data_IF_256406026197
#
_entry.id   IF_256406026197
#
_cell.length_a   1.000
_cell.length_b   1.000
_cell.length_c   1.000
_cell.angle_alpha   90.00
_cell.angle_beta   90.00
_cell.angle_gamma   90.00
#
_symmetry.space_group_name_H-M   'P 1'
#
loop_
_entity.id
_entity.type
_entity.pdbx_description
1 polymer ?
#
# COMPACT_ATOMS: atom_id res chain seq x y z
N UNK A 1 -23.43 8.23 -45.08
CA UNK A 1 -23.23 9.39 -43.89
C UNK A 1 -21.90 8.55 -43.14
N UNK A 2 -20.29 9.71 -43.75
CA UNK A 2 -19.21 9.24 -42.74
C UNK A 2 -19.30 9.84 -41.68
N UNK A 3 -18.86 8.74 -40.59
CA UNK A 3 -18.13 9.51 -39.38
C UNK A 3 -17.14 9.84 -39.33
N UNK A 4 -16.00 10.90 -39.21
CA UNK A 4 -15.06 11.70 -38.64
C UNK A 4 -14.47 10.69 -37.77
N UNK A 5 -13.70 10.39 -37.81
CA UNK A 5 -12.07 10.08 -36.79
C UNK A 5 -11.51 11.45 -36.03
N UNK A 6 -12.00 11.72 -34.72
CA UNK A 6 -11.46 13.22 -34.15
C UNK A 6 -9.89 12.47 -34.18
N UNK A 7 -9.39 13.54 -34.72
CA UNK A 7 -7.83 13.34 -34.91
C UNK A 7 -7.53 13.98 -33.12
N UNK A 8 -6.38 12.61 -32.75
CA UNK A 8 -5.62 12.79 -31.92
C UNK A 8 -4.57 13.95 -31.56
N UNK A 9 -4.14 14.79 -31.61
CA UNK A 9 -2.87 15.53 -31.87
C UNK A 9 -1.91 14.68 -30.44
N UNK A 10 -0.44 14.45 -31.27
CA UNK A 10 0.67 13.83 -30.68
C UNK A 10 1.09 14.74 -29.45
N UNK A 11 0.63 14.58 -28.23
CA UNK A 11 1.84 15.73 -27.51
C UNK A 11 3.37 15.46 -27.76
N UNK A 12 3.99 16.22 -28.53
CA UNK A 12 5.31 16.14 -28.26
C UNK A 12 6.34 16.01 -27.52
N UNK A 13 6.54 14.80 -26.71
CA UNK A 13 7.68 14.85 -25.61
C UNK A 13 9.08 14.59 -26.24
N UNK A 14 9.82 15.47 -26.20
CA UNK A 14 11.41 15.40 -27.22
C UNK A 14 12.02 14.47 -26.00
N UNK A 15 11.91 13.30 -26.20
CA UNK A 15 12.44 12.69 -25.09
C UNK A 15 14.19 12.40 -25.32
N UNK A 16 14.89 12.72 -24.59
CA UNK A 16 15.93 11.98 -24.12
C UNK A 16 15.73 11.03 -23.61
N UNK A 17 16.15 9.89 -24.08
CA UNK A 17 16.22 8.72 -23.11
C UNK A 17 16.56 9.15 -21.94
N UNK A 18 15.61 8.44 -20.62
CA UNK A 18 15.63 8.52 -19.57
C UNK A 18 17.19 7.92 -19.30
N UNK A 19 17.96 7.99 -17.67
CA UNK A 19 18.97 7.28 -17.36
C UNK A 19 18.25 6.35 -17.24
N UNK A 20 18.98 4.58 -17.03
CA UNK A 20 18.63 3.11 -16.98
C UNK A 20 19.45 2.90 -16.34
N UNK A 21 20.75 2.81 -16.52
CA UNK A 21 22.01 2.09 -15.62
C UNK A 21 22.41 3.10 -14.50
N UNK A 22 23.09 1.84 -13.22
CA UNK A 22 23.44 2.38 -12.43
C UNK A 22 24.09 0.99 -12.34
N UNK A 23 25.17 0.96 -11.05
CA UNK A 23 26.52 0.00 -10.93
C UNK A 23 26.39 0.27 -9.29
N UNK A 24 26.37 -0.95 -8.49
CA UNK A 24 26.64 -1.09 -7.28
C UNK A 24 28.05 -1.64 -7.03
N UNK A 25 29.02 -0.91 -6.40
CA UNK A 25 30.48 -0.93 -5.95
C UNK A 25 30.56 -1.55 -4.98
N UNK A 26 29.65 -1.12 -4.23
CA UNK A 26 29.93 -1.96 -2.57
C UNK A 26 28.53 -2.12 -1.90
N UNK A 27 28.38 -3.40 -1.32
CA UNK A 27 27.41 -3.23 -0.33
C UNK A 27 27.91 -3.85 1.22
N UNK A 28 27.37 -3.14 2.06
CA UNK A 28 27.64 -3.66 3.51
C UNK A 28 26.38 -4.07 4.17
N UNK A 29 26.30 -5.02 4.58
CA UNK A 29 25.23 -5.52 5.80
C UNK A 29 25.43 -4.73 6.73
N UNK A 30 25.25 -3.57 7.31
CA UNK A 30 25.24 -2.65 8.61
C UNK A 30 24.57 -3.43 10.17
N UNK A 31 23.59 -3.89 9.54
CA UNK A 31 22.51 -4.60 10.52
C UNK A 31 21.72 -5.65 10.58
N UNK A 32 20.98 -6.79 10.59
CA UNK A 32 20.52 -8.11 10.23
C UNK A 32 19.92 -8.64 11.42
N UNK A 33 18.61 -7.97 11.88
CA UNK A 33 17.59 -8.61 12.92
C UNK A 33 16.09 -9.12 11.68
N UNK A 34 15.15 -8.92 12.40
CA UNK A 34 14.19 -9.03 11.52
C UNK A 34 14.22 -8.19 10.37
N UNK A 35 14.11 -6.75 10.27
CA UNK A 35 14.60 -6.38 9.02
C UNK A 35 15.98 -6.24 8.77
N UNK A 36 16.68 -6.09 7.85
CA UNK A 36 18.39 -5.72 7.40
C UNK A 36 18.40 -4.01 6.86
N UNK A 37 19.65 -3.68 7.63
CA UNK A 37 19.87 -2.35 7.20
C UNK A 37 20.92 -2.56 6.13
N UNK A 38 21.00 -2.04 4.82
CA UNK A 38 22.18 -2.24 3.88
C UNK A 38 23.05 -0.60 3.97
N UNK A 39 24.38 -0.34 3.59
CA UNK A 39 24.88 0.65 3.43
C UNK A 39 25.16 0.44 1.88
N UNK A 40 25.06 1.42 0.54
CA UNK A 40 25.21 0.71 -0.46
C UNK A 40 26.15 1.81 -1.15
N UNK A 41 27.04 1.95 -1.88
CA UNK A 41 27.98 2.42 -2.42
C UNK A 41 27.50 2.45 -3.95
N UNK A 42 27.27 3.35 -4.97
CA UNK A 42 26.48 3.50 -5.91
C UNK A 42 26.93 4.39 -6.73
N UNK A 43 26.67 3.76 -8.40
CA UNK A 43 27.05 4.88 -9.14
C UNK A 43 25.45 4.79 -10.15
N UNK A 44 25.42 6.27 -10.59
CA UNK A 44 24.00 5.80 -11.89
C UNK A 44 24.24 6.87 -12.97
N UNK A 45 23.65 6.93 -13.96
CA UNK A 45 23.50 7.67 -14.90
C UNK A 45 23.21 9.03 -14.60
N UNK A 46 23.67 9.95 -15.34
CA UNK A 46 22.87 11.38 -14.99
C UNK A 46 22.57 12.01 -16.57
N UNK A 47 21.54 12.78 -15.84
CA UNK A 47 20.44 13.60 -17.32
C UNK A 47 21.40 14.37 -17.78
N UNK A 48 22.67 14.82 -17.66
CA UNK A 48 23.68 15.82 -18.19
C UNK A 48 24.16 14.43 -19.36
N UNK A 49 24.46 13.17 -19.10
CA UNK A 49 25.12 12.28 -19.81
C UNK A 49 26.41 11.97 -18.79
N UNK A 50 26.90 10.53 -19.01
CA UNK A 50 28.14 10.03 -18.10
C UNK A 50 27.35 9.57 -16.61
N UNK A 51 28.58 9.08 -16.04
CA UNK A 51 28.16 8.65 -14.65
C UNK A 51 28.06 9.11 -13.52
N UNK A 52 27.42 9.31 -12.23
CA UNK A 52 27.60 9.70 -11.23
C UNK A 52 28.97 9.57 -10.44
N UNK A 53 29.68 10.39 -9.78
CA UNK A 53 30.71 9.96 -8.63
C UNK A 53 29.82 8.75 -7.88
N UNK A 54 30.45 8.54 -7.25
CA UNK A 54 30.01 7.78 -6.18
C UNK A 54 29.27 8.35 -5.03
N UNK A 55 28.24 7.74 -4.52
CA UNK A 55 27.07 8.25 -3.61
C UNK A 55 27.07 7.17 -2.21
N UNK A 56 26.85 7.03 -1.58
CA UNK A 56 26.36 6.08 -0.55
C UNK A 56 25.20 6.69 0.05
N UNK A 57 24.22 5.35 0.29
CA UNK A 57 22.75 5.63 0.55
C UNK A 57 22.31 4.39 1.68
N UNK A 58 21.64 4.83 2.53
CA UNK A 58 21.95 3.37 3.61
C UNK A 58 20.20 3.22 3.09
N UNK A 59 20.00 1.69 3.18
CA UNK A 59 19.04 1.24 2.61
C UNK A 59 18.01 0.18 3.53
N UNK A 60 16.86 0.30 4.10
CA UNK A 60 16.63 -0.09 4.69
C UNK A 60 15.45 -1.93 3.93
N UNK A 61 16.20 -2.45 4.18
CA UNK A 61 15.59 -3.47 3.43
C UNK A 61 14.58 -4.50 4.00
N UNK A 62 13.34 -5.04 3.56
CA UNK A 62 12.33 -5.71 4.02
C UNK A 62 11.78 -6.40 2.77
N UNK A 63 10.60 -7.14 3.78
CA UNK A 63 10.02 -7.77 2.40
C UNK A 63 8.91 -7.01 1.53
N UNK A 64 8.52 -7.04 0.47
CA UNK A 64 7.26 -6.49 0.03
C UNK A 64 5.81 -6.58 0.74
N UNK A 65 4.66 -6.04 0.64
CA UNK A 65 3.70 -5.98 1.40
C UNK A 65 2.36 -6.04 0.52
N UNK A 66 1.33 -6.94 0.73
CA UNK A 66 0.14 -6.35 0.93
C UNK A 66 -0.81 -5.25 1.59
N UNK A 67 -1.73 -4.79 1.19
CA UNK A 67 -2.73 -4.12 1.43
C UNK A 67 -3.74 -4.17 1.11
N UNK A 68 -5.05 -4.09 1.69
CA UNK A 68 -6.35 -4.50 1.09
C UNK A 68 -7.28 -3.48 1.99
N UNK A 69 -8.37 -3.13 1.04
CA UNK A 69 -9.50 -1.88 1.78
C UNK A 69 -10.42 -3.13 1.71
N UNK A 70 -11.31 -3.85 3.38
CA UNK A 70 -12.19 -4.30 2.42
C UNK A 70 -13.32 -3.46 2.18
N UNK A 71 -14.42 -3.86 1.49
CA UNK A 71 -15.54 -2.96 0.73
C UNK A 71 -16.56 -3.55 0.49
N UNK A 72 -17.56 -3.76 1.73
CA UNK A 72 -18.99 -3.73 1.11
C UNK A 72 -19.88 -2.84 0.72
N UNK A 73 -19.94 -3.29 -0.51
CA UNK A 73 -20.96 -2.14 -1.66
C UNK A 73 -22.09 -2.07 -1.56
N UNK A 74 -22.57 -3.15 -0.97
CA UNK A 74 -24.36 -3.14 -0.90
C UNK A 74 -24.49 -2.33 0.19
N UNK A 75 -23.83 -1.90 1.23
CA UNK A 75 -23.93 -1.29 2.78
C UNK A 75 -23.16 0.46 2.61
N UNK A 76 -22.44 0.27 1.72
CA UNK A 76 -21.55 1.56 1.36
C UNK A 76 -20.33 1.59 2.63
N UNK A 77 -19.89 0.51 3.30
CA UNK A 77 -19.32 0.67 4.63
C UNK A 77 -18.08 -0.04 4.11
N UNK A 78 -17.10 0.46 4.64
CA UNK A 78 -15.39 -0.26 4.40
C UNK A 78 -14.88 -1.14 6.22
N UNK A 79 -14.53 -1.72 5.90
CA UNK A 79 -13.90 -2.37 7.52
C UNK A 79 -12.42 -1.79 7.81
N UNK A 80 -12.11 -1.21 8.95
CA UNK A 80 -10.97 -0.94 8.93
C UNK A 80 -10.26 -1.34 10.22
N UNK A 81 -9.00 -1.68 10.42
CA UNK A 81 -8.12 -2.18 11.85
C UNK A 81 -7.82 -0.77 12.17
N UNK A 82 -7.79 -1.17 13.71
CA UNK A 82 -6.69 -0.32 14.62
C UNK A 82 -5.53 -1.17 15.53
N UNK A 83 -4.13 -1.19 15.31
CA UNK A 83 -2.98 -1.66 15.87
C UNK A 83 -2.23 -0.59 16.18
N UNK A 84 -1.46 -1.28 17.15
CA UNK A 84 -0.25 -0.23 18.32
C UNK A 84 1.16 -0.71 16.56
N UNK A 85 1.28 0.95 16.53
CA UNK A 85 2.48 1.05 15.35
C UNK A 85 3.53 2.02 16.22
N UNK A 86 4.93 1.11 16.50
CA UNK A 86 6.57 1.40 16.88
C UNK A 86 6.39 2.57 16.36
N UNK A 87 6.64 2.95 15.22
CA UNK A 87 7.03 4.08 14.03
C UNK A 87 6.21 5.07 14.33
N UNK A 88 4.98 5.18 15.25
CA UNK A 88 3.96 6.20 15.80
C UNK A 88 4.76 6.68 17.09
N UNK A 89 5.07 5.69 17.58
CA UNK A 89 5.12 6.21 19.46
C UNK A 89 5.63 7.38 20.05
N UNK A 90 6.62 8.09 18.93
CA UNK A 90 7.06 9.60 19.83
C UNK A 90 6.63 10.45 18.39
N UNK A 91 5.65 10.26 17.36
CA UNK A 91 5.06 11.02 16.19
C UNK A 91 3.49 12.06 16.54
N UNK A 92 2.97 10.87 17.46
CA UNK A 92 1.52 11.16 17.75
C UNK A 92 1.05 10.44 19.22
N UNK A 93 -0.06 11.21 19.66
CA UNK A 93 -0.68 11.27 21.07
C UNK A 93 -1.30 9.95 21.28
N UNK A 94 -1.50 9.13 19.84
CA UNK A 94 -1.94 7.71 19.96
C UNK A 94 -1.10 6.92 18.75
N UNK A 95 -0.32 6.23 19.55
CA UNK A 95 0.51 5.58 18.26
C UNK A 95 -0.24 4.12 17.90
N UNK A 96 -1.69 3.94 18.23
CA UNK A 96 -2.72 2.61 17.43
C UNK A 96 -3.03 3.46 16.36
N UNK A 97 -2.65 2.98 15.48
CA UNK A 97 -3.13 3.67 14.14
C UNK A 97 -4.51 3.20 13.03
N UNK A 98 -5.62 3.81 12.72
CA UNK A 98 -6.44 3.06 11.88
C UNK A 98 -5.90 2.98 10.64
N UNK A 99 -6.29 1.73 9.83
CA UNK A 99 -5.57 1.05 8.92
C UNK A 99 -6.14 0.22 7.88
N UNK A 100 -5.14 -0.31 6.89
CA UNK A 100 -6.08 -1.33 6.39
C UNK A 100 -6.19 -3.02 7.05
N UNK A 101 -6.41 -3.98 6.14
CA UNK A 101 -5.72 -5.30 6.35
C UNK A 101 -4.64 -5.36 5.53
N UNK A 102 -3.27 -5.67 6.14
CA UNK A 102 -2.20 -5.62 5.87
C UNK A 102 -1.00 -6.59 6.08
N UNK A 103 -0.54 -7.67 5.27
CA UNK A 103 0.49 -8.39 5.29
C UNK A 103 1.97 -8.33 4.77
N UNK A 104 2.96 -9.05 5.50
CA UNK A 104 3.95 -8.86 4.40
C UNK A 104 4.48 -10.16 3.77
N UNK A 105 5.03 -10.08 2.52
CA UNK A 105 4.95 -11.48 1.50
C UNK A 105 6.31 -11.99 1.71
N UNK A 106 6.24 -13.01 3.42
CA UNK A 106 7.77 -13.22 3.62
C UNK A 106 7.60 -14.76 3.41
N UNK A 107 6.93 -15.44 2.69
CA UNK A 107 6.61 -16.65 2.26
C UNK A 107 6.54 -16.60 0.59
N UNK A 108 6.34 -18.08 0.21
CA UNK A 108 6.22 -17.97 -1.43
C UNK A 108 4.94 -18.04 -1.84
N UNK A 109 4.63 -17.06 -1.88
CA UNK A 109 2.77 -16.52 -1.60
C UNK A 109 2.69 -15.58 -2.60
N UNK A 110 1.39 -15.63 -3.31
CA UNK A 110 1.14 -14.69 -4.50
C UNK A 110 -0.01 -13.77 -3.65
N UNK A 111 0.63 -12.30 -4.21
CA UNK A 111 -0.05 -10.84 -3.59
C UNK A 111 -1.50 -11.19 -3.12
N UNK A 112 -1.79 -12.47 -4.09
CA UNK A 112 -3.68 -12.21 -3.37
C UNK A 112 -3.81 -13.30 -2.71
N UNK A 113 -2.94 -14.30 -2.92
CA UNK A 113 -2.85 -14.97 -1.49
C UNK A 113 -2.78 -14.22 -0.18
N UNK A 114 -2.16 -13.98 0.22
CA UNK A 114 -1.78 -13.35 1.60
C UNK A 114 -2.69 -12.11 1.58
N UNK A 115 -3.44 -11.30 0.56
CA UNK A 115 -4.61 -10.41 0.60
C UNK A 115 -5.78 -11.06 1.44
N UNK A 116 -6.05 -12.96 0.55
CA UNK A 116 -7.08 -13.47 1.66
C UNK A 116 -6.66 -13.68 3.01
N UNK A 117 -5.48 -14.65 3.75
CA UNK A 117 -4.77 -14.74 4.57
C UNK A 117 -5.02 -13.87 5.54
N UNK A 118 -4.46 -12.85 5.66
CA UNK A 118 -4.45 -11.47 6.36
C UNK A 118 -6.18 -11.22 6.39
N UNK A 119 -6.93 -11.16 5.62
CA UNK A 119 -8.39 -10.44 5.78
C UNK A 119 -8.97 -11.46 6.72
N UNK A 120 -8.29 -12.94 6.97
CA UNK A 120 -9.55 -13.99 8.03
C UNK A 120 -8.38 -13.73 9.42
N UNK A 121 -7.20 -13.40 8.92
CA UNK A 121 -6.07 -13.67 10.55
C UNK A 121 -6.38 -12.17 11.02
N UNK A 122 -6.51 -11.14 10.21
CA UNK A 122 -6.58 -9.59 11.21
C UNK A 122 -8.22 -9.31 10.84
N UNK A 123 -9.00 -9.89 10.43
CA UNK A 123 -10.56 -8.72 10.38
C UNK A 123 -11.61 -9.95 10.42
N UNK A 124 -11.24 -11.45 10.21
CA UNK A 124 -11.84 -12.18 10.43
C UNK A 124 -13.04 -12.43 8.64
N UNK A 125 -12.14 -11.94 7.62
CA UNK A 125 -13.12 -11.73 6.62
C UNK A 125 -12.83 -12.96 5.25
N UNK A 126 -13.77 -12.70 4.06
CA UNK A 126 -13.79 -13.67 3.26
C UNK A 126 -14.20 -12.68 2.32
N UNK A 127 -12.82 -12.47 1.35
CA UNK A 127 -13.17 -11.88 0.10
C UNK A 127 -13.82 -12.83 -1.48
N UNK A 128 -14.86 -12.10 -1.61
CA UNK A 128 -15.39 -12.83 -3.01
C UNK A 128 -14.33 -12.39 -4.39
N UNK A 129 -13.60 -11.37 -4.47
CA UNK A 129 -13.02 -10.77 -4.98
C UNK A 129 -11.97 -9.68 -4.82
N UNK A 130 -10.92 -10.27 -5.59
CA UNK A 130 -9.83 -9.21 -5.20
C UNK A 130 -10.07 -7.92 -6.68
N UNK A 131 -9.90 -6.77 -6.12
CA UNK A 131 -9.71 -5.44 -7.37
C UNK A 131 -8.30 -5.11 -7.48
N UNK A 132 -6.98 -5.16 -7.94
CA UNK A 132 -6.03 -4.30 -7.96
C UNK A 132 -6.38 -2.73 -8.45
N UNK A 133 -6.15 -1.82 -7.28
CA UNK A 133 -6.09 -0.71 -6.91
C UNK A 133 -4.87 -0.01 -7.81
N UNK A 134 -3.88 -0.31 -6.92
CA UNK A 134 -2.44 0.20 -7.34
C UNK A 134 -0.94 -0.81 -7.04
N UNK A 135 0.07 -0.41 -7.28
CA UNK A 135 1.86 -0.38 -6.69
C UNK A 135 1.93 0.58 -6.36
N UNK A 136 2.95 0.62 -4.88
CA UNK A 136 3.31 1.73 -4.82
C UNK A 136 4.97 1.35 -4.00
N UNK A 137 5.98 2.12 -4.02
CA UNK A 137 6.56 2.29 -3.42
C UNK A 137 6.38 3.40 -2.13
N UNK A 138 6.11 3.13 -0.70
CA UNK A 138 6.14 4.33 0.35
C UNK A 138 6.89 5.08 0.77
N UNK A 139 8.30 4.96 0.84
CA UNK A 139 9.36 5.87 0.70
C UNK A 139 10.56 5.22 0.00
N UNK A 140 10.88 5.22 -1.27
CA UNK A 140 11.87 5.15 -2.08
C UNK A 140 13.32 5.78 -2.19
N UNK A 141 13.01 6.88 -1.26
CA UNK A 141 14.52 7.28 -0.80
C UNK A 141 15.50 6.53 0.21
N UNK A 142 14.96 5.37 1.15
CA UNK A 142 15.89 4.73 1.90
C UNK A 142 14.94 3.42 2.10
N UNK A 143 13.73 3.03 1.48
CA UNK A 143 13.38 1.69 1.63
C UNK A 143 13.33 1.16 0.50
N UNK A 144 13.36 -0.55 0.46
CA UNK A 144 13.33 -0.67 -1.18
C UNK A 144 11.68 -1.71 -1.04
N UNK A 145 10.55 -1.35 0.04
CA UNK A 145 9.43 -1.84 0.13
C UNK A 145 8.73 -2.01 -0.98
N UNK A 146 8.24 -2.90 -1.51
CA UNK A 146 6.98 -2.45 -2.40
C UNK A 146 5.42 -3.13 -1.84
N UNK A 147 4.55 -2.26 -2.53
CA UNK A 147 3.05 -2.19 -1.46
C UNK A 147 2.19 -3.09 -2.73
N UNK A 148 1.74 -4.16 -3.04
CA UNK A 148 0.43 -4.25 -3.86
C UNK A 148 -0.64 -4.08 -2.91
N UNK A 149 -1.60 -2.97 -3.14
CA UNK A 149 -2.81 -2.24 -3.05
C UNK A 149 -4.05 -2.72 -3.78
N UNK A 150 -5.15 -3.68 -2.92
CA UNK A 150 -6.34 -3.91 -3.33
C UNK A 150 -7.26 -3.68 -2.91
N UNK A 151 -8.47 -3.73 -3.40
CA UNK A 151 -9.70 -3.52 -2.94
C UNK A 151 -10.46 -5.13 -2.54
N UNK A 152 -11.07 -5.18 -1.72
CA UNK A 152 -11.40 -6.26 -1.44
C UNK A 152 -12.86 -6.65 -1.35
N UNK A 153 -13.58 -7.21 -1.88
CA UNK A 153 -15.64 -6.93 -2.05
C UNK A 153 -15.57 -8.27 -0.35
N UNK A 154 -16.29 -7.52 0.15
CA UNK A 154 -16.73 -8.32 1.63
C UNK A 154 -18.35 -8.35 1.43
N UNK A 155 -18.16 -8.88 3.01
CA UNK A 155 -19.75 -8.51 3.80
C UNK A 155 -19.22 -7.87 4.99
N UNK A 156 -19.80 -6.22 5.11
CA UNK A 156 -19.18 -6.01 6.91
C UNK A 156 -20.49 -6.61 7.88
N UNK A 157 -21.47 -7.08 7.26
CA UNK A 157 -22.46 -7.71 8.21
C UNK A 157 -21.87 -9.04 9.35
N UNK A 158 -21.77 -8.09 10.83
CA UNK A 158 -21.43 -9.32 11.77
C UNK A 158 -19.57 -9.17 11.66
N UNK A 159 -19.03 -8.35 11.34
CA UNK A 159 -17.64 -7.95 11.19
C UNK A 159 -17.25 -6.80 12.35
N UNK A 160 -16.10 -6.79 13.05
CA UNK A 160 -15.76 -5.90 14.19
C UNK A 160 -14.96 -7.35 15.29
N UNK A 161 -15.10 -6.47 16.06
CA UNK A 161 -14.27 -7.24 17.76
C UNK A 161 -12.56 -7.26 17.61
N UNK A 162 -12.27 -8.04 18.57
CA UNK A 162 -10.56 -8.12 18.57
C UNK A 162 -10.19 -9.72 17.82
N UNK A 163 -9.06 -9.28 16.69
CA UNK A 163 -8.33 -10.28 15.97
C UNK A 163 -6.61 -10.02 15.72
N UNK A 164 -6.20 -10.59 15.03
CA UNK A 164 -4.76 -11.20 14.92
C UNK A 164 -4.47 -12.34 15.74
N UNK A 165 -3.09 -12.71 15.38
CA UNK A 165 -2.29 -13.45 15.90
C UNK A 165 -1.68 -13.08 17.31
N UNK A 166 -2.23 -13.83 18.25
CA UNK A 166 -1.42 -14.02 19.73
C UNK A 166 -0.16 -14.26 19.47
N UNK A 167 0.26 -15.22 18.80
CA UNK A 167 1.81 -15.75 18.69
C UNK A 167 2.63 -14.80 17.71
N UNK A 168 1.77 -13.79 17.29
CA UNK A 168 2.51 -12.45 16.62
C UNK A 168 2.83 -11.44 17.32
N UNK A 169 2.03 -11.66 18.71
CA UNK A 169 1.98 -10.05 19.35
C UNK A 169 1.26 -9.20 18.77
N UNK A 170 0.21 -9.63 18.00
CA UNK A 170 -0.59 -8.91 17.19
C UNK A 170 -1.79 -8.81 18.33
N UNK A 171 -2.23 -7.64 18.44
CA UNK A 171 -3.77 -6.79 19.14
C UNK A 171 -4.37 -5.94 18.00
N UNK A 172 -5.13 -6.31 17.43
CA UNK A 172 -5.99 -6.01 16.22
C UNK A 172 -7.48 -5.24 16.66
N UNK A 173 -8.15 -4.37 16.28
CA UNK A 173 -9.10 -3.87 16.87
C UNK A 173 -9.59 -3.89 15.38
N UNK A 174 -10.51 -4.14 14.84
CA UNK A 174 -11.82 -4.31 13.77
C UNK A 174 -13.10 -3.49 13.95
N UNK A 175 -13.07 -2.37 13.35
CA UNK A 175 -14.17 -1.59 13.17
C UNK A 175 -14.74 -1.40 11.81
N UNK A 176 -16.44 -1.09 11.61
CA UNK A 176 -17.38 -1.02 10.34
C UNK A 176 -17.51 0.04 10.39
N UNK A 177 -16.87 0.58 9.20
CA UNK A 177 -17.20 2.58 9.07
C UNK A 177 -18.12 2.88 7.76
N UNK A 178 -19.11 3.78 7.91
CA UNK A 178 -19.26 3.89 6.43
C UNK A 178 -18.70 4.31 5.31
N UNK A 179 -18.57 4.75 4.59
CA UNK A 179 -17.08 5.47 3.61
C UNK A 179 -17.26 6.89 3.92
N UNK A 180 -18.28 7.54 4.54
CA UNK A 180 -18.10 9.03 4.18
C UNK A 180 -17.56 8.99 5.81
N UNK A 181 -17.94 8.36 6.49
CA UNK A 181 -16.81 8.42 8.05
C UNK A 181 -15.57 8.32 7.62
N UNK A 182 -15.05 7.31 6.90
CA UNK A 182 -13.97 6.94 6.95
C UNK A 182 -13.37 8.58 5.80
N UNK A 183 -13.84 8.95 5.05
CA UNK A 183 -13.24 10.07 3.86
C UNK A 183 -12.92 10.75 4.69
N UNK A 184 -14.12 11.32 5.93
CA UNK A 184 -13.83 12.53 7.14
C UNK A 184 -12.72 12.25 7.87
N UNK A 185 -12.68 11.08 8.60
CA UNK A 185 -11.46 10.92 9.47
C UNK A 185 -10.08 10.97 8.39
N UNK A 186 -10.19 10.76 7.42
CA UNK A 186 -9.01 10.79 6.41
C UNK A 186 -8.83 12.22 6.42
N UNK A 187 -9.53 13.45 6.11
CA UNK A 187 -9.88 14.79 5.71
C UNK A 187 -9.17 15.25 6.78
N UNK A 188 -9.44 14.66 8.30
CA UNK A 188 -9.63 15.34 9.10
C UNK A 188 -8.05 15.22 9.96
N UNK A 189 -7.24 14.30 9.43
CA UNK A 189 -6.31 13.69 9.94
C UNK A 189 -6.26 12.39 10.67
N UNK A 190 -7.04 12.02 11.64
CA UNK A 190 -7.20 10.76 12.15
C UNK A 190 -6.47 9.70 11.50
N UNK A 191 -6.69 9.03 9.96
CA UNK A 191 -6.03 8.45 9.30
C UNK A 191 -4.71 9.37 8.67
N UNK A 192 -3.67 8.16 9.30
CA UNK A 192 -2.59 9.34 8.90
C UNK A 192 -1.76 8.31 7.82
N UNK A 193 -1.78 6.79 7.74
CA UNK A 193 -0.99 5.94 6.80
C UNK A 193 -0.90 6.05 5.56
N UNK A 194 -0.10 5.92 5.14
CA UNK A 194 -0.11 6.08 3.18
C UNK A 194 -0.77 5.42 2.77
N UNK A 195 -1.51 3.54 3.16
CA UNK A 195 -1.86 2.97 2.31
C UNK A 195 -3.63 3.03 2.29
N UNK A 196 -3.89 3.49 3.50
CA UNK A 196 -5.27 3.83 3.71
C UNK A 196 -5.43 4.95 3.10
N UNK A 197 -4.94 5.96 3.00
CA UNK A 197 -5.20 7.05 2.49
C UNK A 197 -5.21 7.37 1.06
N UNK A 198 -4.01 6.21 0.12
CA UNK A 198 -4.36 5.92 -1.37
C UNK A 198 -5.88 5.26 -1.48
N UNK A 199 -6.28 3.96 -0.87
CA UNK A 199 -7.10 3.42 -1.18
C UNK A 199 -8.61 4.05 -1.03
N UNK A 200 -8.76 4.72 0.20
CA UNK A 200 -9.99 5.55 0.27
C UNK A 200 -10.01 6.88 -0.85
N UNK A 201 -9.18 7.16 -0.85
CA UNK A 201 -9.15 8.48 -2.11
C UNK A 201 -9.31 7.89 -3.52
N UNK A 202 -8.82 6.67 -3.80
CA UNK A 202 -8.98 5.41 -5.00
C UNK A 202 -11.16 5.58 -5.03
N UNK A 203 -11.20 4.70 -4.04
CA UNK A 203 -12.26 4.34 -3.72
C UNK A 203 -13.30 5.64 -4.16
N UNK A 204 -12.75 6.60 -3.60
CA UNK A 204 -13.54 7.97 -3.74
C UNK A 204 -14.16 8.28 -5.23
N UNK A 205 -12.58 8.27 -5.74
CA UNK A 205 -12.83 8.29 -7.68
C UNK A 205 -13.56 7.08 -8.14
N UNK A 206 -13.40 6.14 -7.63
CA UNK A 206 -14.26 4.75 -8.57
C UNK A 206 -15.44 4.58 -7.99
N UNK A 207 -16.03 5.21 -6.73
CA UNK A 207 -16.64 4.41 -5.89
C UNK A 207 -18.36 4.18 -6.49
N UNK A 208 -18.64 5.02 -7.17
CA UNK A 208 -20.05 4.75 -8.54
C UNK A 208 -19.77 3.53 -9.41
N UNK A 209 -18.63 3.46 -9.73
CA UNK A 209 -18.03 2.22 -10.89
C UNK A 209 -18.12 0.88 -9.94
N UNK A 210 -17.39 0.51 -8.67
CA UNK A 210 -17.52 -0.29 -8.60
C UNK A 210 -18.83 -0.52 -7.68
N UNK A 211 -19.33 -0.17 -7.24
CA UNK A 211 -20.91 -0.13 -6.54
C UNK A 211 -21.79 -0.95 -7.81
N UNK A 212 -21.74 -0.14 -8.83
CA UNK A 212 -22.78 -0.90 -9.73
C UNK A 212 -22.00 -1.96 -10.10
N UNK A 213 -21.17 -2.54 -10.44
CA UNK A 213 -20.38 -4.30 -10.61
C UNK A 213 -20.62 -4.87 -9.05
N UNK A 214 -20.55 -4.37 -7.89
CA UNK A 214 -20.70 -5.45 -6.35
C UNK A 214 -21.89 -5.19 -5.90
N UNK A 215 -22.94 -4.43 -6.06
CA UNK A 215 -24.37 -4.24 -5.77
C UNK A 215 -25.01 -6.03 -5.96
#
# INVERSE_FOLDING_TARGET
MSKTAASEKPMTRTTRSAPSAFETIQRENCFKGFYRLDKLHVRHELFAGGMSKEISRELFVRHDAVCVLPYDAKRDEVVLIEQFRVGAMEKTSNPWLIELVAGLIDKDEQPEEVAHREAEEEAGLVFRSLWPITKYFPSPGGSNEFVHLYLGQCSSEGAGGIHGLESEGEDIRVTVWSFDDAMQAMKDGTIKNASTIIALQWLALNRAEIRGLWS
#
